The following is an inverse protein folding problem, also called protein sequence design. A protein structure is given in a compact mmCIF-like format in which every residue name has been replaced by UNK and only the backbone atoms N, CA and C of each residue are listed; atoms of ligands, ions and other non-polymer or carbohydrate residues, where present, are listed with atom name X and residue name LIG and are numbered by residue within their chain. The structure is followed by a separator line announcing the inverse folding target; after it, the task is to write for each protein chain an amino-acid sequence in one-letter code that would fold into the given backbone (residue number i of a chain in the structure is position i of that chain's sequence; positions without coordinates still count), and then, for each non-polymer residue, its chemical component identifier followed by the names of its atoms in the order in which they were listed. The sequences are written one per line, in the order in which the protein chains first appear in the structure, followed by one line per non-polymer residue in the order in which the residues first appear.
data_IF_397729282597
#
_entry.id   IF_397729282597
#
_cell.length_a   1.000
_cell.length_b   1.000
_cell.length_c   1.000
_cell.angle_alpha   90.00
_cell.angle_beta   90.00
_cell.angle_gamma   90.00
#
_symmetry.space_group_name_H-M   'P 1'
#
loop_
_entity.id
_entity.type
_entity.pdbx_description
1 polymer ?
#
# COMPACT_ATOMS: atom_id res chain seq x y z
N UNK A 1 15.40 -48.01 3.72
CA UNK A 1 14.54 -47.97 2.13
C UNK A 1 13.22 -46.82 2.02
N UNK A 2 13.40 -46.11 0.97
CA UNK A 2 12.89 -46.09 -0.76
C UNK A 2 11.29 -46.44 -0.37
N UNK A 3 10.67 -45.78 -0.97
CA UNK A 3 10.56 -44.70 -2.37
C UNK A 3 8.93 -43.76 -1.98
N UNK A 4 8.85 -43.16 -2.47
CA UNK A 4 8.26 -41.97 -3.45
C UNK A 4 6.28 -42.56 -3.52
N UNK A 5 5.91 -41.00 -2.93
CA UNK A 5 4.84 -40.83 -4.26
C UNK A 5 4.95 -39.37 -4.62
N UNK A 6 4.50 -39.31 -5.92
CA UNK A 6 4.50 -38.28 -6.82
C UNK A 6 3.25 -37.07 -6.88
N UNK A 7 3.13 -35.95 -6.75
CA UNK A 7 3.03 -34.62 -7.33
C UNK A 7 1.10 -34.85 -7.49
N UNK A 8 0.35 -33.70 -7.16
CA UNK A 8 -0.30 -32.87 -8.34
C UNK A 8 -0.77 -31.51 -7.07
N UNK A 9 0.20 -30.60 -6.94
CA UNK A 9 -0.70 -29.28 -7.73
C UNK A 9 -0.13 -27.52 -6.88
N UNK A 10 0.15 -26.90 -7.52
CA UNK A 10 0.14 -25.82 -7.65
C UNK A 10 -0.95 -24.66 -6.96
N UNK A 11 -1.10 -23.97 -6.01
CA UNK A 11 -1.14 -22.93 -6.01
C UNK A 11 -0.32 -21.62 -5.04
N UNK A 12 0.40 -20.65 -5.88
CA UNK A 12 0.78 -19.66 -5.53
C UNK A 12 0.22 -18.29 -4.35
N UNK A 13 0.99 -18.39 -3.70
CA UNK A 13 0.96 -16.54 -3.68
C UNK A 13 -0.27 -16.41 -2.34
N UNK A 14 0.95 -15.38 -1.59
CA UNK A 14 0.15 -14.60 -0.46
C UNK A 14 -0.07 -15.19 0.95
N UNK A 15 0.98 -15.25 1.63
CA UNK A 15 1.31 -14.88 3.29
C UNK A 15 0.64 -13.66 2.99
N UNK A 16 -0.85 -13.66 3.72
CA UNK A 16 -1.13 -11.83 3.41
C UNK A 16 -0.51 -11.26 4.63
N UNK A 17 0.50 -10.73 4.43
CA UNK A 17 1.38 -9.75 5.08
C UNK A 17 0.43 -8.87 6.47
N UNK A 18 0.62 -8.95 7.60
CA UNK A 18 -0.36 -8.58 8.89
C UNK A 18 -0.26 -7.05 8.22
N UNK A 19 -1.51 -6.24 8.82
CA UNK A 19 -1.73 -4.51 7.98
C UNK A 19 -0.34 -4.31 8.54
N UNK A 20 0.66 -3.05 7.97
CA UNK A 20 1.45 -2.65 8.44
C UNK A 20 1.58 -1.78 9.88
N UNK A 21 2.18 -1.88 10.61
CA UNK A 21 1.46 -1.84 11.83
C UNK A 21 1.64 0.01 11.66
N UNK A 22 0.92 0.54 12.70
CA UNK A 22 0.44 2.00 12.67
C UNK A 22 1.94 2.87 12.44
N UNK A 23 2.98 2.32 12.76
CA UNK A 23 4.25 3.02 13.00
C UNK A 23 4.81 3.35 11.56
N UNK A 24 4.55 2.75 10.18
CA UNK A 24 5.32 3.36 8.31
C UNK A 24 4.67 4.18 7.76
N UNK A 25 3.72 4.64 8.47
CA UNK A 25 2.64 5.90 7.34
C UNK A 25 3.79 6.82 6.94
N UNK A 26 4.05 7.33 5.69
CA UNK A 26 4.24 8.85 5.47
C UNK A 26 3.57 9.51 4.13
N UNK A 27 3.83 10.88 4.25
CA UNK A 27 3.18 11.82 3.23
C UNK A 27 3.63 11.09 2.09
N UNK A 28 2.45 10.69 1.21
CA UNK A 28 2.53 10.27 -0.22
C UNK A 28 2.40 9.04 -0.65
N UNK A 29 2.42 7.89 0.24
CA UNK A 29 1.97 6.86 0.42
C UNK A 29 0.43 6.60 -0.19
N UNK A 30 0.03 5.39 -0.57
CA UNK A 30 -1.22 5.46 -1.11
C UNK A 30 -1.78 4.39 -0.18
N UNK A 31 -3.02 4.83 0.44
CA UNK A 31 -4.13 4.25 1.41
C UNK A 31 -5.24 3.86 0.74
N UNK A 32 -5.15 2.91 1.77
CA UNK A 32 -7.10 1.77 1.23
C UNK A 32 -7.89 2.35 2.65
N UNK A 33 -9.25 2.74 2.48
CA UNK A 33 -10.22 2.39 3.11
C UNK A 33 -9.96 1.25 3.42
N UNK A 34 -10.12 0.10 4.70
CA UNK A 34 -10.59 -0.81 4.80
C UNK A 34 -12.18 -0.94 6.09
N UNK A 35 -12.01 0.40 6.50
CA UNK A 35 -13.34 1.04 7.57
C UNK A 35 -14.84 1.04 6.72
N UNK A 36 -15.68 0.09 7.35
CA UNK A 36 -17.17 -0.48 6.65
C UNK A 36 -17.81 1.14 6.75
N UNK A 37 -17.32 1.71 7.94
CA UNK A 37 -18.12 3.04 7.99
C UNK A 37 -19.34 2.45 8.87
N UNK A 38 -20.09 4.04 9.25
CA UNK A 38 -19.82 4.86 8.94
C UNK A 38 -18.54 5.70 9.88
N UNK A 39 -18.35 7.07 9.65
CA UNK A 39 -17.33 7.89 10.37
C UNK A 39 -17.59 8.48 11.08
N UNK A 40 -17.07 8.79 12.08
CA UNK A 40 -18.33 9.84 13.85
C UNK A 40 -16.86 11.09 13.79
N UNK A 41 -17.44 11.98 14.30
CA UNK A 41 -16.80 12.97 14.94
C UNK A 41 -16.49 13.16 15.99
N UNK A 42 -14.94 13.02 16.59
CA UNK A 42 -14.69 12.78 17.70
C UNK A 42 -15.62 13.94 18.81
N UNK A 43 -15.88 15.31 17.92
CA UNK A 43 -16.50 16.53 18.68
C UNK A 43 -17.71 16.19 19.72
N UNK A 44 -19.01 15.88 18.60
CA UNK A 44 -20.65 15.45 18.84
C UNK A 44 -20.75 14.48 18.69
N UNK A 45 -19.79 13.05 18.27
CA UNK A 45 -20.11 11.74 17.89
C UNK A 45 -21.18 11.20 16.83
N UNK A 46 -21.44 12.85 16.14
CA UNK A 46 -22.43 12.65 15.13
C UNK A 46 -21.63 12.04 13.72
N UNK A 47 -21.89 11.28 12.91
CA UNK A 47 -21.77 10.95 11.62
C UNK A 47 -20.97 11.82 11.11
N UNK A 48 -19.89 11.51 10.29
CA UNK A 48 -19.36 12.68 9.39
C UNK A 48 -18.92 12.10 7.87
N UNK A 49 -18.35 13.24 6.99
CA UNK A 49 -18.02 12.91 5.65
C UNK A 49 -16.57 11.61 6.06
N UNK A 50 -16.48 10.90 5.39
CA UNK A 50 -15.22 10.02 5.23
C UNK A 50 -14.92 9.05 4.09
N UNK A 51 -13.91 8.54 3.76
CA UNK A 51 -14.03 7.43 3.00
C UNK A 51 -14.52 6.27 3.03
N UNK A 52 -15.32 5.64 1.73
CA UNK A 52 -16.23 4.87 1.67
C UNK A 52 -15.10 3.69 1.66
N UNK A 53 -15.49 2.47 2.17
CA UNK A 53 -14.74 1.63 1.77
C UNK A 53 -14.02 0.50 0.76
N UNK A 54 -12.85 0.32 0.71
CA UNK A 54 -11.87 0.58 -0.70
C UNK A 54 -11.54 1.33 -1.28
N UNK A 55 -12.64 2.61 -0.92
CA UNK A 55 -11.77 3.86 -1.51
C UNK A 55 -10.34 4.06 -1.22
N UNK A 56 -9.47 4.62 -2.35
CA UNK A 56 -8.08 4.82 -2.45
C UNK A 56 -7.95 6.29 -2.04
N UNK A 57 -6.49 6.41 -1.52
CA UNK A 57 -6.39 7.99 -1.29
C UNK A 57 -4.59 8.15 -0.98
N UNK A 58 -4.14 9.20 -1.91
CA UNK A 58 -2.73 9.81 -1.27
C UNK A 58 -2.79 10.15 0.39
N UNK A 59 -1.95 9.50 1.35
CA UNK A 59 -2.17 10.60 2.66
C UNK A 59 -1.12 11.69 2.39
N UNK A 60 -2.04 12.96 2.88
CA UNK A 60 -1.20 13.98 2.67
C UNK A 60 -0.65 14.63 3.70
N UNK A 61 -0.95 13.86 5.04
CA UNK A 61 0.04 14.38 6.18
C UNK A 61 -0.20 12.94 7.37
N UNK A 62 0.59 13.23 8.23
CA UNK A 62 0.64 12.08 9.34
C UNK A 62 0.92 12.43 10.59
N UNK A 63 0.52 12.34 11.22
CA UNK A 63 0.79 13.07 12.76
C UNK A 63 -0.23 11.92 13.81
N UNK A 64 0.08 12.34 15.24
CA UNK A 64 -0.02 11.23 16.12
C UNK A 64 -1.20 12.77 16.71
N UNK A 65 -2.54 11.84 16.97
CA UNK A 65 -3.89 12.73 17.50
C UNK A 65 -3.90 13.32 19.43
N UNK A 66 -4.67 13.40 19.73
CA UNK A 66 -4.46 13.66 20.88
C UNK A 66 -4.61 12.47 22.14
N UNK A 67 -5.10 11.46 21.77
CA UNK A 67 -5.47 10.34 21.80
C UNK A 67 -4.37 9.00 21.82
N UNK A 68 -3.53 9.55 21.37
CA UNK A 68 -2.18 8.65 20.71
C UNK A 68 -2.05 7.87 19.74
N UNK A 69 -3.21 8.14 19.24
CA UNK A 69 -3.44 6.96 17.71
C UNK A 69 -2.82 7.89 16.78
N UNK A 70 -2.17 7.32 15.35
CA UNK A 70 -2.25 7.76 14.22
C UNK A 70 -3.33 8.25 13.13
N UNK A 71 -3.26 9.25 13.03
CA UNK A 71 -3.89 9.85 12.21
C UNK A 71 -3.76 10.13 10.94
N UNK A 72 -4.21 10.03 9.81
CA UNK A 72 -4.38 10.46 8.06
C UNK A 72 -5.21 11.18 7.90
N UNK A 73 -4.43 12.03 6.95
CA UNK A 73 -4.89 13.16 6.44
C UNK A 73 -4.94 13.06 5.25
N UNK A 74 -6.22 13.25 4.33
CA UNK A 74 -5.96 13.27 2.96
C UNK A 74 -6.80 14.25 2.12
N UNK A 75 -6.23 14.96 0.99
CA UNK A 75 -6.41 16.11 0.58
C UNK A 75 -8.26 15.94 0.03
N UNK A 76 -9.00 15.00 -0.18
CA UNK A 76 -10.40 15.46 -0.82
C UNK A 76 -11.62 15.47 0.31
N UNK A 77 -10.79 15.54 1.97
CA UNK A 77 -11.82 15.29 3.14
C UNK A 77 -10.80 17.11 3.90
N UNK A 78 -10.25 17.90 3.41
CA UNK A 78 -9.82 18.80 3.81
C UNK A 78 -8.74 18.75 5.02
N UNK A 79 -9.42 19.45 6.33
CA UNK A 79 -8.74 19.39 7.45
C UNK A 79 -9.07 18.21 8.17
N UNK A 80 -9.61 17.32 7.83
CA UNK A 80 -10.49 15.98 8.21
C UNK A 80 -8.80 14.99 8.49
N UNK A 81 -9.15 14.04 9.48
CA UNK A 81 -8.08 13.10 9.60
C UNK A 81 -8.71 12.04 10.45
N UNK A 82 -8.45 11.03 9.93
CA UNK A 82 -8.93 9.71 10.38
C UNK A 82 -7.61 8.77 10.80
N UNK A 83 -8.22 8.00 11.96
CA UNK A 83 -7.20 6.39 12.80
C UNK A 83 -6.89 6.02 11.64
N UNK A 84 -5.49 5.29 11.14
CA UNK A 84 -4.55 4.96 10.44
C UNK A 84 -4.91 3.81 10.39
N UNK A 85 -5.81 3.15 11.31
CA UNK A 85 -6.90 1.89 11.58
C UNK A 85 -7.55 1.27 10.76
N UNK A 86 -8.17 2.50 10.04
CA UNK A 86 -8.99 2.59 9.53
C UNK A 86 -8.31 2.14 7.94
N UNK A 87 -7.09 1.79 7.89
CA UNK A 87 -6.40 1.95 6.38
C UNK A 87 -5.72 0.89 6.22
N UNK A 88 -5.55 0.38 5.00
CA UNK A 88 -4.09 -0.43 4.66
C UNK A 88 -3.08 0.23 3.58
N UNK A 89 -2.22 0.02 3.54
CA UNK A 89 -1.11 0.47 3.17
C UNK A 89 -1.08 0.00 1.74
N UNK A 90 -0.88 0.53 0.48
CA UNK A 90 -0.79 0.07 -0.94
C UNK A 90 0.46 0.45 -1.57
N UNK A 91 1.56 -0.61 -1.31
CA UNK A 91 2.94 -0.82 -1.70
C UNK A 91 3.13 -1.26 -2.94
N UNK A 92 3.15 -0.14 -3.79
CA UNK A 92 4.03 -0.62 -4.81
C UNK A 92 4.62 -1.49 -5.24
N UNK A 93 4.26 -2.61 -5.79
CA UNK A 93 5.16 -4.01 -6.35
C UNK A 93 5.70 -3.83 -7.31
N UNK A 94 7.14 -3.49 -7.07
CA UNK A 94 8.16 -3.57 -8.32
C UNK A 94 7.88 -4.73 -8.97
N UNK A 95 7.20 -5.06 -10.14
CA UNK A 95 7.83 -5.88 -10.58
C UNK A 95 8.97 -6.62 -11.01
N UNK A 96 9.67 -7.30 -10.13
CA UNK A 96 11.26 -7.68 -10.40
C UNK A 96 11.56 -8.81 -11.91
N UNK A 97 10.26 -8.84 -12.38
CA UNK A 97 10.60 -9.35 -13.73
C UNK A 97 10.57 -8.16 -14.80
N UNK A 98 10.30 -6.91 -14.88
CA UNK A 98 10.58 -6.04 -15.80
C UNK A 98 11.54 -5.38 -15.20
N UNK A 99 12.27 -5.41 -14.10
CA UNK A 99 13.69 -4.94 -13.60
C UNK A 99 14.66 -5.89 -14.52
N UNK A 100 14.84 -6.78 -14.84
CA UNK A 100 15.58 -7.87 -15.28
C UNK A 100 15.30 -7.60 -17.09
N UNK A 101 14.31 -7.17 -17.88
CA UNK A 101 14.43 -7.02 -18.70
C UNK A 101 15.23 -5.95 -19.24
N UNK A 102 15.02 -4.74 -18.15
CA UNK A 102 15.63 -3.55 -18.70
C UNK A 102 17.09 -3.50 -18.42
N UNK A 103 18.26 -4.11 -17.76
CA UNK A 103 18.80 -4.33 -17.38
C UNK A 103 19.53 -4.90 -18.78
N UNK A 104 18.81 -6.08 -19.80
CA UNK A 104 19.57 -6.71 -20.66
C UNK A 104 19.06 -5.66 -22.05
N UNK A 105 18.35 -4.64 -22.09
CA UNK A 105 18.32 -3.89 -23.33
C UNK A 105 19.34 -3.04 -23.04
N UNK A 106 19.45 -2.43 -21.91
CA UNK A 106 20.90 -1.97 -21.88
C UNK A 106 22.39 -2.51 -22.37
N UNK A 107 22.40 -3.90 -22.07
CA UNK A 107 23.74 -4.54 -22.67
C UNK A 107 23.65 -4.41 -24.51
N UNK A 108 22.52 -4.71 -24.62
CA UNK A 108 22.27 -4.63 -26.26
C UNK A 108 21.96 -3.64 -26.90
N UNK A 109 21.48 -2.60 -26.66
CA UNK A 109 21.80 -1.24 -27.30
C UNK A 109 22.72 -0.13 -27.35
N UNK A 110 23.66 -0.84 -27.02
CA UNK A 110 24.91 -0.32 -27.43
C UNK A 110 25.08 0.34 -28.58
N UNK A 111 25.70 1.45 -28.67
CA UNK A 111 26.04 1.68 -30.27
C UNK A 111 27.32 1.30 -31.07
N UNK A 112 27.05 0.47 -32.20
CA UNK A 112 28.30 0.52 -32.65
C UNK A 112 28.84 1.63 -33.18
N UNK A 113 30.11 2.08 -32.53
CA UNK A 113 30.67 3.35 -32.43
C UNK A 113 31.30 2.81 -33.94
N UNK A 114 31.13 3.36 -35.30
CA UNK A 114 32.11 3.15 -36.43
C UNK A 114 33.36 3.57 -35.89
N UNK A 115 33.99 2.27 -36.44
CA UNK A 115 35.70 2.03 -36.76
C UNK A 115 35.79 2.62 -37.79
N UNK A 116 36.70 4.22 -37.44
CA UNK A 116 37.21 4.83 -38.68
C UNK A 116 38.56 4.38 -38.33
#
# INVERSE_FOLDING_TARGET
MSRVFRIFGRRCGKTATPPDSAEDWQPGDLAECVHPGPWYRTRDGREGPGPNFADRDIVRAVFIGESGLQMLRFSRFGVRSYDALGFRKIRPQADELIAADAAFIAVHLRPRERAQ
#
